data_IF_359575704202
#
_entry.id   IF_359575704202
#
_cell.length_a   1.000
_cell.length_b   1.000
_cell.length_c   1.000
_cell.angle_alpha   90.00
_cell.angle_beta   90.00
_cell.angle_gamma   90.00
#
_symmetry.space_group_name_H-M   'P 1'
#
loop_
_entity.id
_entity.type
_entity.pdbx_description
1 polymer ?
#
# COMPACT_ATOMS: atom_id res chain seq x y z
N UNK A 1 61.20 48.13 23.45
CA UNK A 1 60.92 47.11 22.55
C UNK A 1 59.50 46.62 23.21
N UNK A 2 58.35 47.27 22.65
CA UNK A 2 57.29 46.54 22.14
C UNK A 2 56.54 45.54 21.14
N UNK A 3 56.39 44.39 21.85
CA UNK A 3 55.69 42.70 20.73
C UNK A 3 54.61 42.89 20.83
N UNK A 4 54.23 43.23 19.67
CA UNK A 4 52.63 43.45 19.12
C UNK A 4 52.03 42.43 18.55
N UNK A 5 51.22 41.10 19.49
CA UNK A 5 50.89 39.79 18.92
C UNK A 5 49.97 40.10 18.49
N UNK A 6 49.96 39.80 17.15
CA UNK A 6 48.84 39.61 16.20
C UNK A 6 47.86 38.69 16.47
N UNK A 7 46.60 38.31 16.89
CA UNK A 7 45.79 37.40 16.60
C UNK A 7 45.26 36.94 15.45
N UNK A 8 44.89 35.99 14.55
CA UNK A 8 44.33 35.88 13.74
C UNK A 8 43.44 34.63 13.81
N UNK A 9 42.08 35.65 14.17
CA UNK A 9 40.59 34.44 14.18
C UNK A 9 40.65 34.01 12.77
N UNK A 10 40.48 32.99 13.10
CA UNK A 10 39.92 31.75 12.09
C UNK A 10 38.75 31.76 11.64
N UNK A 11 38.11 32.69 11.11
CA UNK A 11 36.24 32.26 11.09
C UNK A 11 35.87 31.07 10.13
N UNK A 12 35.49 29.43 10.45
CA UNK A 12 35.60 28.42 9.96
C UNK A 12 33.77 28.62 9.76
N UNK A 13 33.40 28.97 8.28
CA UNK A 13 32.17 28.91 8.05
C UNK A 13 32.00 27.51 7.85
N UNK A 14 30.49 27.00 8.46
CA UNK A 14 30.14 26.07 8.36
C UNK A 14 29.35 26.02 7.13
N UNK A 15 29.44 25.60 5.93
CA UNK A 15 28.20 25.55 4.94
C UNK A 15 27.30 24.32 5.66
N UNK A 16 26.32 24.95 5.84
CA UNK A 16 25.04 23.70 5.90
C UNK A 16 24.68 23.45 4.41
N UNK A 17 24.98 22.34 3.95
CA UNK A 17 24.67 21.67 2.81
C UNK A 17 22.57 21.57 3.09
N UNK A 18 21.80 22.11 2.26
CA UNK A 18 20.56 22.10 2.07
C UNK A 18 20.17 20.88 1.61
N UNK A 19 19.78 19.81 2.38
CA UNK A 19 19.25 18.79 2.19
C UNK A 19 18.04 18.58 1.65
N UNK A 20 18.30 17.99 -0.44
CA UNK A 20 16.82 18.35 -0.75
C UNK A 20 15.56 17.78 -0.27
N UNK A 21 14.56 18.64 -0.79
CA UNK A 21 13.17 18.65 -0.24
C UNK A 21 12.85 16.95 -0.30
N UNK A 22 12.29 16.23 0.45
CA UNK A 22 11.66 15.28 -0.13
C UNK A 22 10.25 15.97 -1.30
N UNK A 23 10.19 15.10 -2.59
CA UNK A 23 9.22 14.89 -3.28
C UNK A 23 7.94 14.79 -2.38
N UNK A 24 6.93 15.96 -3.44
CA UNK A 24 5.58 15.71 -1.96
C UNK A 24 4.72 14.56 -2.54
N UNK A 25 4.05 14.14 -1.21
CA UNK A 25 3.74 12.59 -1.20
C UNK A 25 2.13 13.05 -2.14
N UNK A 26 2.53 11.93 -3.20
CA UNK A 26 1.88 11.86 -4.10
C UNK A 26 0.32 12.04 -4.15
N UNK A 27 -0.14 12.74 -4.53
CA UNK A 27 -1.86 12.77 -4.34
C UNK A 27 -2.65 12.17 -5.04
N UNK A 28 -1.77 10.62 -5.38
CA UNK A 28 -2.66 9.72 -6.18
C UNK A 28 -4.22 8.92 -5.77
N UNK A 29 -4.90 9.56 -6.30
CA UNK A 29 -6.40 9.48 -5.79
C UNK A 29 -6.00 8.09 -6.32
N UNK A 30 -6.97 7.42 -5.83
CA UNK A 30 -7.26 5.54 -5.16
C UNK A 30 -8.45 5.23 -6.41
N UNK A 31 -8.67 5.09 -8.06
CA UNK A 31 -9.09 4.66 -8.98
C UNK A 31 -10.15 3.12 -8.57
N UNK A 32 -11.69 3.98 -8.35
CA UNK A 32 -12.50 2.99 -8.01
C UNK A 32 -12.87 1.77 -8.96
N UNK A 33 -12.86 2.33 -10.50
CA UNK A 33 -13.00 0.95 -11.80
C UNK A 33 -11.64 0.03 -11.37
N UNK A 34 -10.86 0.45 -11.28
CA UNK A 34 -9.67 -0.40 -11.17
C UNK A 34 -9.85 -1.34 -9.85
N UNK A 35 -10.11 -0.75 -8.90
CA UNK A 35 -10.80 -1.51 -7.38
C UNK A 35 -11.29 -2.36 -8.44
N UNK A 36 -12.71 -2.30 -8.51
CA UNK A 36 -13.61 -3.12 -9.11
C UNK A 36 -13.40 -4.30 -9.70
N UNK A 37 -12.30 -3.62 -10.44
CA UNK A 37 -12.34 -4.94 -12.04
C UNK A 37 -11.17 -5.33 -11.78
N UNK A 38 -9.86 -5.44 -11.20
CA UNK A 38 -8.56 -5.68 -10.66
C UNK A 38 -8.24 -6.06 -9.56
N UNK A 39 -8.56 -5.25 -8.41
CA UNK A 39 -8.33 -5.57 -6.81
C UNK A 39 -9.48 -6.48 -6.32
N UNK A 40 -10.68 -5.99 -6.36
CA UNK A 40 -11.86 -6.73 -5.89
C UNK A 40 -11.59 -8.41 -6.34
N UNK A 41 -11.13 -8.87 -7.55
CA UNK A 41 -11.90 -9.95 -7.34
C UNK A 41 -10.66 -10.76 -6.89
N UNK A 42 -9.45 -10.00 -6.19
CA UNK A 42 -7.89 -10.93 -5.58
C UNK A 42 -8.42 -11.37 -4.33
N UNK A 43 -9.88 -10.43 -3.49
CA UNK A 43 -10.54 -11.00 -2.63
C UNK A 43 -11.32 -12.35 -2.43
N UNK A 44 -11.74 -12.47 -3.76
CA UNK A 44 -12.58 -13.61 -3.76
C UNK A 44 -11.68 -15.13 -4.31
N UNK A 45 -10.26 -14.82 -4.88
CA UNK A 45 -9.56 -15.82 -5.38
C UNK A 45 -9.25 -16.91 -4.14
N UNK A 46 -9.71 -17.57 -5.00
CA UNK A 46 -8.83 -19.06 -3.84
C UNK A 46 -7.38 -19.20 -4.27
N UNK A 47 -6.53 -19.90 -2.62
CA UNK A 47 -5.02 -19.79 -3.12
C UNK A 47 -5.00 -20.90 -2.53
N UNK A 48 -4.08 -22.04 -3.27
CA UNK A 48 -3.60 -23.58 -2.77
C UNK A 48 -3.48 -23.16 -1.24
N UNK A 49 -3.63 -24.18 -0.35
CA UNK A 49 -3.37 -23.85 1.35
C UNK A 49 -4.05 -22.64 1.94
N UNK A 50 -4.59 -21.70 1.59
CA UNK A 50 -5.27 -20.32 1.93
C UNK A 50 -6.93 -20.09 1.59
N UNK A 51 -7.23 -19.93 2.98
CA UNK A 51 -8.73 -19.51 2.71
C UNK A 51 -8.99 -18.17 1.64
N UNK A 52 -10.14 -17.54 1.56
CA UNK A 52 -10.46 -16.57 0.33
C UNK A 52 -10.21 -15.32 1.89
N UNK A 53 -9.75 -13.83 1.14
CA UNK A 53 -9.62 -13.17 1.78
C UNK A 53 -11.09 -12.76 2.37
N UNK A 54 -11.78 -12.93 1.94
CA UNK A 54 -13.63 -12.34 2.04
C UNK A 54 -14.08 -13.70 3.13
N UNK A 55 -13.25 -14.77 3.52
CA UNK A 55 -13.72 -15.75 4.14
C UNK A 55 -13.71 -15.15 6.15
N UNK A 56 -12.33 -13.97 6.23
CA UNK A 56 -11.96 -13.45 7.39
C UNK A 56 -12.77 -12.29 7.33
N UNK A 57 -12.20 -11.29 6.07
CA UNK A 57 -12.38 -10.17 6.13
C UNK A 57 -13.88 -10.12 5.98
N UNK A 58 -15.10 -10.41 5.64
CA UNK A 58 -16.65 -10.49 5.84
C UNK A 58 -17.19 -10.48 7.67
N UNK A 59 -16.42 -10.68 8.69
CA UNK A 59 -16.41 -10.97 9.86
C UNK A 59 -16.13 -10.08 10.27
N UNK A 60 -15.18 -9.98 10.78
CA UNK A 60 -14.98 -8.60 11.91
C UNK A 60 -13.50 -8.24 11.69
N UNK A 61 -12.66 -7.35 11.21
CA UNK A 61 -11.50 -7.05 11.30
C UNK A 61 -11.33 -5.75 10.81
N UNK A 62 -10.02 -4.78 10.65
CA UNK A 62 -9.95 -3.62 10.41
C UNK A 62 -10.46 -3.19 8.99
N UNK A 63 -10.07 -4.23 7.96
CA UNK A 63 -10.63 -4.03 6.74
C UNK A 63 -11.99 -4.89 6.51
N UNK A 64 -13.21 -4.61 6.96
CA UNK A 64 -14.48 -5.43 6.86
C UNK A 64 -14.80 -5.19 5.86
N UNK A 65 -14.64 -6.08 4.86
CA UNK A 65 -15.40 -6.51 3.27
C UNK A 65 -17.14 -6.51 3.44
N UNK A 66 -17.97 -6.53 2.62
CA UNK A 66 -19.17 -6.64 2.42
C UNK A 66 -19.56 -8.62 2.30
N UNK A 67 -20.43 -9.35 3.14
CA UNK A 67 -20.37 -10.68 2.76
C UNK A 67 -21.22 -10.00 1.66
N UNK A 68 -20.94 -11.71 0.82
CA UNK A 68 -21.57 -12.15 -0.55
C UNK A 68 -22.90 -12.46 -0.15
N UNK A 69 -24.16 -12.16 -1.08
CA UNK A 69 -25.40 -12.47 -1.24
C UNK A 69 -25.41 -14.16 -1.61
N UNK A 70 -26.07 -15.08 -0.91
CA UNK A 70 -26.53 -16.61 -1.34
C UNK A 70 -26.18 -16.64 -2.87
N UNK A 71 -25.18 -17.34 -3.65
CA UNK A 71 -25.04 -17.58 -4.78
C UNK A 71 -24.69 -16.62 -5.72
N UNK A 72 -24.36 -15.41 -5.09
CA UNK A 72 -23.52 -14.26 -5.74
C UNK A 72 -21.82 -14.59 -5.81
N UNK A 73 -20.86 -15.04 -7.32
CA UNK A 73 -19.71 -14.52 -7.48
C UNK A 73 -19.28 -13.62 -6.89
N UNK A 74 -19.84 -12.58 -6.94
CA UNK A 74 -19.17 -11.22 -7.02
C UNK A 74 -20.29 -9.95 -6.35
N UNK A 75 -19.67 -8.85 -5.93
CA UNK A 75 -20.53 -7.80 -4.91
C UNK A 75 -21.46 -7.27 -6.07
N UNK A 76 -22.79 -6.45 -5.29
CA UNK A 76 -23.29 -5.34 -6.25
C UNK A 76 -22.33 -3.83 -6.75
N UNK A 77 -22.51 -3.26 -7.49
CA UNK A 77 -22.01 -1.98 -7.30
C UNK A 77 -21.87 -1.14 -5.99
N UNK A 78 -22.98 -1.05 -5.03
CA UNK A 78 -23.27 -0.58 -3.92
C UNK A 78 -22.78 -0.86 -2.86
N UNK A 79 -21.93 -2.87 -2.91
CA UNK A 79 -21.19 -2.74 -1.66
C UNK A 79 -19.64 -2.89 -2.82
N UNK A 80 -19.60 -2.83 -3.72
CA UNK A 80 -18.19 -2.86 -4.17
C UNK A 80 -17.68 -1.26 -3.45
N UNK A 81 -18.80 -0.49 -3.61
CA UNK A 81 -18.55 1.12 -2.86
C UNK A 81 -18.12 1.08 -1.55
N UNK A 82 -18.39 0.02 -0.56
CA UNK A 82 -18.42 -0.08 0.52
C UNK A 82 -17.33 -0.65 1.37
N UNK A 83 -16.74 -1.34 -0.39
CA UNK A 83 -15.95 -2.44 -0.14
C UNK A 83 -14.38 -1.20 -0.54
N UNK A 84 -14.81 -0.57 -1.39
CA UNK A 84 -13.80 0.24 -1.59
C UNK A 84 -13.66 1.79 -0.46
N UNK A 85 -14.58 1.68 0.15
CA UNK A 85 -14.16 2.63 1.05
C UNK A 85 -13.52 1.71 2.10
N UNK A 86 -13.61 0.61 2.38
CA UNK A 86 -13.01 -0.25 3.59
C UNK A 86 -11.49 -0.46 3.08
N UNK A 87 -11.56 -0.93 1.98
CA UNK A 87 -10.02 -0.82 1.68
C UNK A 87 -9.00 0.56 1.92
N UNK A 88 -9.62 1.12 1.21
CA UNK A 88 -8.49 2.85 0.33
C UNK A 88 -8.07 3.03 2.23
N UNK A 89 -9.14 2.55 3.08
CA UNK A 89 -8.46 3.03 4.90
C UNK A 89 -6.83 2.39 4.85
N UNK A 90 -6.71 1.49 4.36
CA UNK A 90 -5.49 0.34 4.23
C UNK A 90 -4.41 0.89 3.33
N UNK A 91 -4.74 1.65 2.99
CA UNK A 91 -4.10 2.26 1.67
C UNK A 91 -3.35 3.73 2.31
N UNK A 92 -1.68 3.94 2.34
CA UNK A 92 -1.15 5.27 1.86
C UNK A 92 0.00 5.39 0.66
N UNK A 93 -1.39 6.44 -0.05
CA UNK A 93 -1.04 6.53 -1.40
C UNK A 93 0.85 6.63 -1.87
N UNK A 94 0.87 6.04 -2.98
CA UNK A 94 2.22 6.04 -3.57
C UNK A 94 3.26 5.57 -2.46
N UNK A 95 2.94 4.32 -1.54
CA UNK A 95 3.62 3.78 -0.37
C UNK A 95 3.73 1.88 -0.54
N UNK A 96 4.30 1.54 -0.53
CA UNK A 96 4.73 0.05 -0.14
C UNK A 96 4.56 -0.57 1.31
N UNK A 97 4.44 0.61 1.86
CA UNK A 97 4.45 0.45 3.30
C UNK A 97 2.72 0.66 3.69
N UNK A 98 1.76 0.64 2.49
CA UNK A 98 0.52 -0.02 2.87
C UNK A 98 0.13 -1.31 3.50
N UNK A 99 -0.25 -0.64 4.31
CA UNK A 99 -1.30 -2.06 5.13
C UNK A 99 -1.70 -3.58 4.08
N UNK A 100 -2.39 -2.98 3.49
CA UNK A 100 -2.80 -3.92 2.40
C UNK A 100 -1.50 -4.55 1.35
N UNK A 101 -0.66 -3.88 1.61
CA UNK A 101 0.47 -4.68 0.61
C UNK A 101 1.18 -5.44 1.27
N UNK A 102 1.22 -4.85 2.97
CA UNK A 102 2.59 -5.37 4.10
C UNK A 102 1.78 -6.53 4.46
N UNK A 103 0.42 -6.75 5.36
CA UNK A 103 -0.56 -7.55 5.65
C UNK A 103 -0.14 -8.84 5.00
N UNK A 104 -0.79 -9.29 3.77
CA UNK A 104 -1.02 -10.30 3.29
C UNK A 104 0.84 -10.79 3.44
N UNK A 105 1.89 -10.18 3.05
CA UNK A 105 3.19 -10.35 2.28
C UNK A 105 3.93 -11.14 2.97
N UNK A 106 4.47 -11.96 2.88
CA UNK A 106 5.86 -12.75 3.53
C UNK A 106 6.69 -11.79 4.14
N UNK A 107 6.44 -12.37 5.65
CA UNK A 107 8.12 -11.59 6.23
C UNK A 107 9.08 -11.39 5.55
N UNK A 108 9.65 -12.76 4.91
CA UNK A 108 11.10 -12.66 3.86
C UNK A 108 11.11 -11.79 2.44
N UNK A 109 9.93 -11.51 2.38
CA UNK A 109 9.60 -10.48 1.03
C UNK A 109 9.16 -8.91 1.91
N UNK A 110 9.63 -8.76 2.92
CA UNK A 110 9.25 -7.14 3.73
C UNK A 110 8.18 -7.04 3.95
N UNK A 111 7.22 -8.22 3.85
CA UNK A 111 5.54 -8.16 4.94
C UNK A 111 5.85 -7.79 6.46
N UNK A 112 5.01 -7.40 7.11
CA UNK A 112 4.75 -7.26 8.51
C UNK A 112 4.60 -8.70 9.33
N UNK A 113 5.42 -8.61 10.48
CA UNK A 113 5.38 -10.11 10.93
C UNK A 113 4.28 -10.61 11.33
N UNK A 114 2.86 -10.24 11.68
CA UNK A 114 1.58 -10.71 11.82
C UNK A 114 0.64 -10.36 10.60
N UNK A 115 0.02 -11.49 10.27
CA UNK A 115 -1.05 -11.78 9.68
C UNK A 115 -2.09 -13.05 10.17
N UNK A 116 -3.40 -12.81 10.69
CA UNK A 116 -3.84 -14.12 10.96
C UNK A 116 -4.35 -14.95 10.00
N UNK A 117 -4.83 -14.62 8.66
CA UNK A 117 -4.78 -15.61 7.57
C UNK A 117 -3.93 -15.94 7.18
N UNK A 118 -2.63 -15.82 7.73
CA UNK A 118 -1.65 -16.39 7.17
C UNK A 118 -1.01 -15.06 6.12
N UNK A 119 0.00 -16.07 5.53
CA UNK A 119 0.86 -14.45 4.05
C UNK A 119 0.08 -15.68 3.25
N UNK A 120 -0.39 -14.49 2.36
CA UNK A 120 -0.87 -14.91 0.75
C UNK A 120 -0.09 -15.05 -0.17
N UNK A 121 0.95 -13.96 0.14
CA UNK A 121 1.62 -13.20 -1.10
C UNK A 121 3.29 -13.58 -0.73
N UNK A 122 4.32 -14.68 -1.19
CA UNK A 122 5.66 -15.09 -0.93
C UNK A 122 6.36 -14.19 -1.61
N UNK A 123 6.23 -13.33 -2.18
CA UNK A 123 7.00 -12.24 -3.22
C UNK A 123 6.38 -11.08 -3.36
N UNK A 124 7.29 -9.80 -3.74
CA UNK A 124 6.83 -8.93 -4.28
C UNK A 124 6.35 -8.82 -5.77
N UNK A 125 6.77 -10.00 -6.25
CA UNK A 125 6.74 -10.26 -7.72
C UNK A 125 4.97 -11.51 -8.33
N UNK A 126 4.50 -11.30 -7.32
CA UNK A 126 3.36 -12.35 -6.92
C UNK A 126 2.23 -11.15 -8.02
N UNK A 127 1.46 -11.78 -8.95
CA UNK A 127 0.70 -11.05 -9.65
C UNK A 127 -0.45 -10.42 -9.03
N UNK A 128 -0.69 -10.90 -8.67
CA UNK A 128 -1.93 -10.13 -7.53
C UNK A 128 -1.37 -8.84 -6.89
N UNK A 129 -0.27 -9.53 -6.02
CA UNK A 129 0.75 -8.28 -4.87
C UNK A 129 0.91 -7.09 -5.86
N UNK A 130 1.26 -7.28 -7.38
CA UNK A 130 1.61 -6.14 -8.48
C UNK A 130 0.23 -5.50 -8.64
N UNK A 131 -0.74 -6.54 -8.43
CA UNK A 131 -2.20 -5.43 -8.68
C UNK A 131 -2.18 -4.60 -7.68
N UNK A 132 -2.51 -5.32 -6.75
CA UNK A 132 -2.63 -4.60 -4.94
C UNK A 132 -1.63 -3.05 -5.40
N UNK A 133 -0.34 -2.94 -5.24
CA UNK A 133 0.73 -2.36 -5.45
C UNK A 133 0.24 -1.30 -6.32
N UNK A 134 -0.26 -1.65 -8.01
CA UNK A 134 -0.68 -0.72 -9.01
C UNK A 134 -1.88 0.29 -8.27
N UNK A 135 -2.64 -0.39 -8.05
CA UNK A 135 -3.35 0.53 -7.28
C UNK A 135 -3.51 1.12 -6.06
N UNK A 136 -2.63 0.96 -5.26
CA UNK A 136 -1.96 1.84 -4.57
C UNK A 136 -0.85 3.46 -4.56
N UNK A 137 -0.23 2.84 -5.90
CA UNK A 137 0.20 4.18 -6.30
C UNK A 137 -0.74 4.83 -7.72
N UNK A 138 -1.43 4.77 -7.86
CA UNK A 138 -2.74 5.38 -8.43
C UNK A 138 -2.67 5.18 -10.08
N UNK A 139 -2.73 3.97 -10.15
CA UNK A 139 -2.78 3.43 -11.34
C UNK A 139 -4.14 3.41 -11.53
N UNK A 140 -5.15 3.38 -13.24
CA UNK A 140 -6.12 3.56 -13.28
C UNK A 140 -6.65 2.75 -14.42
N UNK A 141 -7.66 2.10 -14.94
CA UNK A 141 -7.96 1.40 -15.83
C UNK A 141 -7.10 1.61 -17.13
N UNK A 142 -7.06 2.89 -17.28
CA UNK A 142 -6.97 3.53 -18.50
C UNK A 142 -5.46 3.23 -18.93
N UNK A 143 -4.60 3.56 -17.73
CA UNK A 143 -3.26 3.29 -17.82
C UNK A 143 -3.30 1.90 -18.39
N UNK A 144 -3.67 0.59 -17.83
CA UNK A 144 -3.87 -0.40 -17.95
C UNK A 144 -4.04 -1.14 -19.16
N UNK A 145 -3.90 -0.19 -19.86
CA UNK A 145 -4.48 -0.67 -21.43
C UNK A 145 -3.74 -0.75 -22.99
N UNK A 146 -2.02 -0.39 -22.16
CA UNK A 146 -0.64 -0.04 -23.27
C UNK A 146 0.00 -1.24 -22.97
#
# INVERSE_FOLDING_TARGET
>A
MHLTIVTWILAIFTSMAQQPAAPPASTASLDFEFFKTRVQPIFLAKRPGHARCIACHAAATGMRLQPLAPGSATWTEEESHKNFDAVRRMVVPGSVKSRLLMHPLATEAGGDFFHNGGKHFSSQNDPEWLTLKAWAFGETTKTSSK
#
